data_IF_361963714408
#
_entry.id   IF_361963714408
#
_cell.length_a   1.000
_cell.length_b   1.000
_cell.length_c   1.000
_cell.angle_alpha   90.00
_cell.angle_beta   90.00
_cell.angle_gamma   90.00
#
_symmetry.space_group_name_H-M   'P 1'
#
loop_
_entity.id
_entity.type
_entity.pdbx_description
1 polymer ?
#
# COMPACT_ATOMS: atom_id res chain seq x y z
N UNK A 1 -14.90 17.84 9.59
CA UNK A 1 -15.56 16.61 8.35
C UNK A 1 -15.05 16.91 7.18
N UNK A 2 -15.31 15.65 6.52
CA UNK A 2 -14.54 15.07 5.16
C UNK A 2 -15.35 14.74 4.17
N UNK A 3 -15.09 15.31 2.90
CA UNK A 3 -16.20 14.60 1.95
C UNK A 3 -15.23 13.53 1.15
N UNK A 4 -15.71 12.41 0.10
CA UNK A 4 -14.66 11.87 -0.79
C UNK A 4 -15.07 12.31 -2.31
N UNK A 5 -14.02 12.58 -2.82
CA UNK A 5 -13.79 12.67 -4.38
C UNK A 5 -13.29 11.91 -5.34
N UNK A 6 -13.27 11.50 -5.91
CA UNK A 6 -13.16 10.45 -6.92
C UNK A 6 -12.29 10.90 -7.88
N UNK A 7 -11.04 10.35 -8.47
CA UNK A 7 -10.83 10.29 -9.76
C UNK A 7 -10.56 9.34 -10.29
N UNK A 8 -10.78 10.21 -12.08
CA UNK A 8 -10.60 8.86 -13.19
C UNK A 8 -9.35 9.43 -13.60
N UNK A 9 -8.77 10.72 -13.49
CA UNK A 9 -7.09 10.70 -14.29
C UNK A 9 -6.24 10.96 -13.69
N UNK A 10 -4.97 11.54 -14.14
CA UNK A 10 -4.12 11.57 -13.11
C UNK A 10 -4.35 13.20 -12.34
N UNK A 11 -4.41 12.97 -11.13
CA UNK A 11 -4.23 14.14 -10.22
C UNK A 11 -3.84 15.69 -10.52
N UNK A 12 -4.34 16.74 -10.17
CA UNK A 12 -3.07 17.82 -10.09
C UNK A 12 -2.11 17.53 -8.91
N UNK A 13 -1.21 18.35 -9.69
CA UNK A 13 -0.07 18.23 -8.74
C UNK A 13 0.23 18.61 -7.21
N UNK A 14 -0.60 19.64 -7.28
CA UNK A 14 -0.94 19.82 -5.71
C UNK A 14 -1.44 18.69 -4.56
N UNK A 15 -2.06 17.78 -5.11
CA UNK A 15 -2.65 16.40 -4.33
C UNK A 15 -1.58 15.24 -4.74
N UNK A 16 -0.94 15.39 -5.90
CA UNK A 16 0.28 14.22 -5.75
C UNK A 16 1.58 14.73 -5.28
N UNK A 17 1.75 15.56 -5.03
CA UNK A 17 3.05 15.61 -3.82
C UNK A 17 2.10 15.83 -2.48
N UNK A 18 1.17 16.00 -2.20
CA UNK A 18 0.26 15.42 -0.69
C UNK A 18 0.12 14.15 -0.48
N UNK A 19 0.06 13.21 -1.80
CA UNK A 19 -0.31 11.87 -1.58
C UNK A 19 1.39 11.27 -1.19
N UNK A 20 2.52 11.79 -2.42
CA UNK A 20 3.81 11.18 -2.06
C UNK A 20 4.26 11.77 -0.26
N UNK A 21 3.96 12.93 0.00
CA UNK A 21 4.51 13.46 1.22
C UNK A 21 3.64 12.35 2.36
N UNK A 22 2.72 11.70 2.63
CA UNK A 22 1.94 11.25 3.04
C UNK A 22 2.44 9.40 2.99
N UNK A 23 2.58 9.00 1.83
CA UNK A 23 3.64 7.81 1.40
C UNK A 23 4.64 7.88 2.12
N UNK A 24 5.74 8.99 2.23
CA UNK A 24 7.10 8.89 2.29
C UNK A 24 7.00 8.90 3.92
N UNK A 25 6.23 9.10 5.14
CA UNK A 25 5.80 9.15 5.85
C UNK A 25 5.33 7.58 6.53
N UNK A 26 4.68 7.20 5.87
CA UNK A 26 4.06 5.91 6.18
C UNK A 26 4.80 4.52 5.53
N UNK A 27 6.09 4.36 5.24
CA UNK A 27 6.69 3.12 4.48
C UNK A 27 6.96 2.24 5.76
N UNK A 28 6.89 2.23 6.64
CA UNK A 28 7.04 0.97 7.43
C UNK A 28 5.47 0.17 7.68
N UNK A 29 4.91 1.08 7.23
CA UNK A 29 3.14 0.24 6.86
C UNK A 29 2.59 0.04 6.06
N UNK A 30 3.70 1.06 4.22
CA UNK A 30 2.95 0.27 3.34
C UNK A 30 3.84 -0.32 2.50
N UNK A 31 4.74 -0.24 2.66
CA UNK A 31 6.05 -0.95 1.95
C UNK A 31 5.52 -2.78 2.40
N UNK A 32 5.49 -3.59 1.34
CA UNK A 32 5.54 -4.74 1.47
C UNK A 32 6.82 -5.61 2.10
N UNK A 33 7.81 -4.73 2.51
CA UNK A 33 8.80 -5.40 3.38
C UNK A 33 9.05 -4.78 4.80
N UNK A 34 7.85 -3.91 5.26
CA UNK A 34 8.12 -3.39 6.72
C UNK A 34 9.01 -2.50 7.07
N UNK A 35 9.86 -2.31 6.39
CA UNK A 35 11.29 -1.60 6.82
C UNK A 35 11.03 -0.79 8.00
N UNK A 36 12.11 -0.94 8.71
CA UNK A 36 12.13 -0.05 10.57
C UNK A 36 12.72 1.31 9.69
N UNK A 37 12.39 2.53 10.30
CA UNK A 37 13.08 3.43 10.43
C UNK A 37 13.73 3.63 10.92
N UNK A 38 14.61 2.83 11.96
CA UNK A 38 15.97 2.76 12.00
C UNK A 38 16.96 2.23 11.08
N UNK A 39 16.33 1.09 10.32
CA UNK A 39 17.03 0.36 9.49
C UNK A 39 18.12 1.43 8.49
N UNK A 40 19.13 1.61 7.98
CA UNK A 40 20.24 2.34 7.26
C UNK A 40 19.73 2.09 6.01
N UNK A 41 18.57 0.98 5.48
CA UNK A 41 18.21 1.02 4.21
C UNK A 41 16.53 2.38 4.04
N UNK A 42 16.16 2.33 5.15
CA UNK A 42 14.99 3.20 5.40
C UNK A 42 14.90 4.10 4.00
N UNK A 43 15.60 4.87 3.80
CA UNK A 43 15.88 6.06 3.08
C UNK A 43 15.49 5.85 1.43
N UNK A 44 16.02 4.35 1.10
CA UNK A 44 15.87 3.83 -0.23
C UNK A 44 14.64 3.43 -0.06
N UNK A 45 13.86 2.48 0.78
CA UNK A 45 12.60 2.16 0.67
C UNK A 45 11.60 3.10 0.71
N UNK A 46 11.87 4.79 0.84
CA UNK A 46 10.96 5.75 1.19
C UNK A 46 10.89 6.26 -0.24
N UNK A 47 12.10 6.40 -1.25
CA UNK A 47 12.25 6.13 -2.77
C UNK A 47 11.54 5.44 -3.00
N UNK A 48 11.58 4.05 -3.06
CA UNK A 48 10.90 2.75 -4.12
C UNK A 48 9.56 3.16 -3.97
N UNK A 49 8.49 3.58 -2.63
CA UNK A 49 7.33 3.26 -2.32
C UNK A 49 7.02 4.57 -2.80
N UNK A 50 7.69 5.74 -2.67
CA UNK A 50 7.20 7.28 -2.86
C UNK A 50 7.08 7.28 -4.73
N UNK A 51 8.21 6.30 -5.22
CA UNK A 51 7.76 6.24 -6.69
C UNK A 51 6.86 5.61 -7.04
N UNK A 52 6.97 4.35 -6.58
CA UNK A 52 5.63 3.28 -6.96
C UNK A 52 3.97 3.89 -7.06
N UNK A 53 4.12 4.56 -6.17
CA UNK A 53 2.89 5.56 -5.77
C UNK A 53 2.68 6.25 -7.01
N UNK A 54 3.96 7.30 -7.25
CA UNK A 54 3.86 8.16 -8.35
C UNK A 54 3.27 7.37 -10.14
N UNK A 55 4.28 6.41 -10.16
CA UNK A 55 3.84 5.43 -11.30
C UNK A 55 2.54 5.32 -11.34
N UNK A 56 1.92 4.70 -10.55
CA UNK A 56 0.29 4.13 -10.31
C UNK A 56 -0.72 5.58 -10.56
N UNK A 57 -0.28 6.76 -9.93
CA UNK A 57 -0.87 8.14 -10.42
C UNK A 57 -0.16 8.51 -11.76
N UNK A 58 0.73 8.15 -12.34
CA UNK A 58 0.66 8.45 -13.93
C UNK A 58 -0.05 7.69 -14.58
N UNK A 59 -0.15 6.10 -14.26
CA UNK A 59 -0.87 5.33 -14.84
C UNK A 59 -1.99 5.58 -15.28
N UNK A 60 -2.90 6.39 -14.46
CA UNK A 60 -4.46 6.92 -14.50
C UNK A 60 -4.69 7.63 -16.22
N UNK A 61 -3.58 7.63 -16.64
CA UNK A 61 -4.02 8.33 -18.24
C UNK A 61 -4.07 6.81 -19.52
N UNK A 62 -4.21 6.04 -18.49
CA UNK A 62 -4.46 4.97 -19.15
C UNK A 62 -3.07 4.59 -20.29
N UNK A 63 -2.33 5.21 -20.28
CA UNK A 63 -0.94 4.71 -21.73
C UNK A 63 -0.38 3.23 -21.29
N UNK A 64 -0.24 3.14 -19.90
CA UNK A 64 0.11 1.97 -19.36
C UNK A 64 -0.61 0.29 -19.34
N UNK A 65 -1.58 0.83 -19.86
CA UNK A 65 -2.65 -0.61 -20.10
C UNK A 65 -3.31 -1.06 -18.77
N UNK A 66 -2.77 -0.16 -17.52
CA UNK A 66 -3.26 -0.55 -16.02
C UNK A 66 -4.01 0.63 -15.75
N UNK A 67 -5.63 -0.26 -15.41
CA UNK A 67 -6.72 0.61 -14.90
C UNK A 67 -6.44 0.65 -13.40
N UNK A 68 -5.94 2.43 -13.01
CA UNK A 68 -5.90 2.59 -11.68
C UNK A 68 -6.92 3.64 -11.28
N UNK A 69 -7.75 3.45 -9.75
CA UNK A 69 -8.72 4.53 -9.59
C UNK A 69 -8.13 5.25 -8.26
N UNK A 70 -8.59 6.49 -7.98
CA UNK A 70 -7.79 7.17 -6.53
C UNK A 70 -9.15 7.97 -5.85
N UNK A 71 -9.23 7.46 -4.76
CA UNK A 71 -10.59 8.40 -3.72
C UNK A 71 -9.57 9.17 -2.94
N UNK A 72 -9.75 10.52 -2.91
CA UNK A 72 -9.36 11.27 -2.25
C UNK A 72 -10.77 11.70 -1.14
N UNK A 73 -10.19 11.41 0.06
CA UNK A 73 -10.78 12.38 1.31
C UNK A 73 -10.54 13.22 1.86
N UNK A 74 -11.14 14.37 1.49
CA UNK A 74 -11.06 15.85 1.48
C UNK A 74 -11.49 16.27 2.93
N UNK A 75 -11.06 17.39 3.31
CA UNK A 75 -11.37 18.48 4.28
C UNK A 75 -12.53 18.99 3.37
N UNK A 76 -13.74 19.06 4.25
CA UNK A 76 -15.38 19.83 3.41
C UNK A 76 -14.97 21.24 3.59
N UNK A 77 -14.22 21.61 4.70
CA UNK A 77 -14.21 23.11 4.71
C UNK A 77 -12.94 23.91 3.85
N UNK A 78 -12.08 22.88 3.61
CA UNK A 78 -10.84 23.58 3.14
C UNK A 78 -10.58 21.76 1.77
N UNK A 79 -11.59 22.05 0.56
CA UNK A 79 -11.11 21.21 -0.13
C UNK A 79 -9.74 20.95 -1.13
N UNK A 80 -8.59 21.74 -1.21
CA UNK A 80 -7.51 21.53 -1.25
C UNK A 80 -6.87 20.70 -0.32
N UNK A 81 -7.01 20.58 1.05
CA UNK A 81 -6.76 19.65 1.54
C UNK A 81 -6.49 18.21 1.90
N UNK A 82 -6.38 17.49 1.63
CA UNK A 82 -5.93 15.80 1.35
C UNK A 82 -6.23 15.26 2.99
N UNK A 83 -7.08 14.63 3.71
CA UNK A 83 -6.82 13.84 4.75
C UNK A 83 -6.65 12.71 4.51
N UNK A 84 -6.87 11.76 3.62
CA UNK A 84 -6.40 10.27 2.96
C UNK A 84 -6.75 10.15 2.07
N UNK A 85 -6.16 8.65 1.20
CA UNK A 85 -7.15 8.35 0.23
C UNK A 85 -6.66 6.85 0.31
N UNK A 86 -7.39 6.71 -1.31
CA UNK A 86 -7.76 4.71 -1.50
C UNK A 86 -7.12 4.91 -3.01
N UNK A 87 -6.41 3.97 -3.08
CA UNK A 87 -5.87 3.91 -4.60
C UNK A 87 -6.41 2.41 -4.98
N UNK A 88 -6.68 1.99 -6.01
CA UNK A 88 -7.15 0.58 -6.48
C UNK A 88 -6.62 0.62 -7.61
N UNK A 89 -6.72 -0.73 -7.87
CA UNK A 89 -6.76 -1.70 -9.05
C UNK A 89 -8.18 -2.50 -9.62
N UNK A 90 -8.39 -1.68 -10.81
CA UNK A 90 -9.84 -2.88 -11.40
C UNK A 90 -9.03 -4.56 -12.26
N UNK A 91 -9.73 -5.11 -11.56
CA UNK A 91 -9.43 -6.63 -11.94
C UNK A 91 -9.67 -6.35 -13.70
N UNK A 92 -8.77 -6.78 -14.72
CA UNK A 92 -8.75 -6.70 -16.25
C UNK A 92 -9.95 -7.88 -16.26
N UNK A 93 -10.59 -8.54 -16.08
CA UNK A 93 -11.56 -9.57 -16.50
C UNK A 93 -12.81 -10.17 -15.98
N UNK A 94 -12.69 -9.08 -14.64
CA UNK A 94 -14.03 -8.74 -13.99
C UNK A 94 -13.90 -7.28 -13.07
N UNK A 95 -14.61 -7.07 -13.70
CA UNK A 95 -15.80 -5.84 -13.36
C UNK A 95 -16.19 -5.84 -12.01
N UNK A 96 -16.63 -6.54 -11.18
CA UNK A 96 -16.66 -6.86 -10.14
C UNK A 96 -15.59 -7.05 -9.01
N UNK A 97 -14.71 -6.97 -9.50
CA UNK A 97 -13.51 -7.21 -8.29
C UNK A 97 -12.14 -6.24 -8.64
N UNK A 98 -11.97 -5.92 -7.56
CA UNK A 98 -10.51 -4.78 -7.50
C UNK A 98 -9.39 -4.93 -6.57
N UNK A 99 -8.48 -5.06 -6.72
CA UNK A 99 -7.24 -4.38 -5.12
C UNK A 99 -7.27 -3.16 -5.03
N UNK A 100 -7.25 -3.19 -3.63
CA UNK A 100 -6.57 -1.64 -2.90
C UNK A 100 -5.11 -2.16 -2.36
N UNK A 101 -4.35 -1.05 -3.54
CA UNK A 101 -3.23 -1.22 -3.06
C UNK A 101 -2.42 0.00 -1.81
N UNK A 102 -3.39 0.86 -2.08
CA UNK A 102 -2.79 1.68 -0.94
C UNK A 102 -4.11 2.20 -0.42
N UNK A 103 -4.46 2.23 1.07
CA UNK A 103 -4.85 2.97 2.24
C UNK A 103 -4.38 3.84 2.90
N UNK A 104 -4.58 5.12 3.41
CA UNK A 104 -3.54 5.83 4.01
C UNK A 104 -4.81 7.20 4.20
N UNK A 105 -4.40 7.47 5.45
CA UNK A 105 -4.88 8.35 6.27
C UNK A 105 -4.25 9.01 7.21
N UNK A 106 -3.90 10.40 6.73
CA UNK A 106 -3.05 11.59 7.98
C UNK A 106 -3.05 11.21 9.58
N UNK A 107 -2.38 11.20 9.99
CA UNK A 107 -2.16 10.77 11.55
C UNK A 107 -2.90 11.73 12.75
N UNK A 108 -2.82 13.22 11.78
CA UNK A 108 -3.86 14.39 12.94
C UNK A 108 -5.36 14.12 12.78
N UNK A 109 -5.83 12.86 11.30
CA UNK A 109 -6.97 12.47 10.91
C UNK A 109 -7.53 11.38 11.66
N UNK A 110 -6.63 10.33 11.77
CA UNK A 110 -7.22 9.03 12.09
C UNK A 110 -8.35 9.17 13.27
N UNK A 111 -9.10 7.79 13.30
CA UNK A 111 -10.12 7.27 13.94
C UNK A 111 -11.04 8.28 13.87
N UNK A 112 -11.10 9.34 13.10
CA UNK A 112 -12.35 9.91 12.02
C UNK A 112 -13.55 9.32 11.20
N UNK A 113 -13.38 7.95 11.08
CA UNK A 113 -14.02 6.89 9.80
C UNK A 113 -13.29 7.01 8.88
N UNK A 114 -12.28 8.09 8.18
CA UNK A 114 -11.63 8.33 6.89
C UNK A 114 -11.41 6.51 5.87
N UNK A 115 -10.95 6.15 7.13
CA UNK A 115 -10.05 4.95 6.36
C UNK A 115 -11.57 4.15 5.81
N UNK A 116 -12.53 3.76 7.12
CA UNK A 116 -13.77 2.93 6.56
C UNK A 116 -14.38 3.32 5.63
N UNK A 117 -14.63 4.86 5.67
CA UNK A 117 -15.64 5.68 4.24
C UNK A 117 -14.79 5.35 3.00
N UNK A 118 -13.76 5.60 2.88
CA UNK A 118 -12.39 5.13 1.71
C UNK A 118 -12.89 3.38 1.31
N UNK A 119 -12.61 2.84 2.37
CA UNK A 119 -12.74 1.08 1.53
C UNK A 119 -14.36 0.97 1.68
N UNK A 120 -15.48 1.73 2.19
CA UNK A 120 -16.81 1.43 2.42
C UNK A 120 -17.34 2.19 0.92
N UNK A 121 -16.68 2.94 0.15
CA UNK A 121 -16.48 3.51 -1.57
C UNK A 121 -16.57 2.26 -2.22
N UNK A 122 -15.17 1.17 -2.20
CA UNK A 122 -14.76 0.19 -2.70
C UNK A 122 -15.49 -0.37 -2.51
N UNK A 123 -16.31 -0.99 -1.57
CA UNK A 123 -17.20 -2.16 -1.52
C UNK A 123 -18.16 -1.99 -2.14
N UNK A 124 -19.14 -0.59 -1.77
CA UNK A 124 -20.06 0.04 -2.37
C UNK A 124 -20.15 -0.39 -4.41
N UNK A 125 -19.22 -0.44 -4.80
CA UNK A 125 -18.75 -0.27 -6.43
C UNK A 125 -18.29 -1.98 -6.66
N UNK A 126 -17.60 -2.48 -5.85
CA UNK A 126 -17.12 -3.91 -6.35
C UNK A 126 -17.55 -5.04 -5.46
N UNK A 127 -17.90 -6.09 -6.06
CA UNK A 127 -18.33 -7.14 -5.05
C UNK A 127 -17.35 -7.85 -4.63
N UNK A 128 -16.15 -7.82 -4.85
CA UNK A 128 -14.57 -8.25 -4.28
C UNK A 128 -14.12 -7.16 -4.27
N UNK A 129 -13.42 -7.10 -3.23
CA UNK A 129 -11.90 -6.07 -2.86
C UNK A 129 -11.06 -7.09 -1.94
N UNK A 130 -9.78 -6.89 -2.56
CA UNK A 130 -9.19 -7.46 -2.27
C UNK A 130 -7.97 -6.52 -1.51
N UNK A 131 -7.19 -6.69 -0.46
CA UNK A 131 -6.26 -6.41 -0.26
C UNK A 131 -4.87 -7.61 0.46
N UNK A 132 -3.54 -6.84 0.52
CA UNK A 132 -2.37 -7.33 0.97
C UNK A 132 -1.57 -6.61 2.38
N UNK A 133 -2.51 -6.54 3.58
CA UNK A 133 -1.66 -6.02 4.59
C UNK A 133 -0.54 -6.75 5.13
N UNK A 134 0.04 -6.39 6.13
CA UNK A 134 1.11 -6.77 7.05
C UNK A 134 0.40 -7.68 8.23
N UNK A 135 0.54 -8.58 8.93
CA UNK A 135 -0.11 -9.47 9.71
C UNK A 135 -0.35 -8.53 10.84
N UNK A 136 -0.15 -7.85 10.92
CA UNK A 136 -0.30 -6.96 12.27
C UNK A 136 -1.23 -5.89 11.86
N UNK A 137 -1.79 -5.45 10.95
CA UNK A 137 -2.80 -4.93 10.02
C UNK A 137 -4.02 -5.75 10.32
N UNK A 138 -3.85 -6.70 10.55
CA UNK A 138 -5.11 -7.94 10.02
C UNK A 138 -6.33 -7.56 10.83
N UNK A 139 -6.07 -7.46 12.18
CA UNK A 139 -7.60 -7.01 12.99
C UNK A 139 -8.04 -5.42 12.69
N UNK A 140 -7.05 -4.73 12.27
CA UNK A 140 -7.74 -3.89 12.39
C UNK A 140 -8.56 -3.99 10.48
N UNK A 141 -8.15 -4.50 9.73
CA UNK A 141 -8.65 -4.82 8.51
C UNK A 141 -10.04 -5.81 8.37
N UNK A 142 -10.12 -6.37 9.64
CA UNK A 142 -11.33 -7.50 10.01
C UNK A 142 -12.38 -6.37 10.45
N UNK A 143 -11.69 -5.73 11.41
CA UNK A 143 -13.10 -4.62 12.24
C UNK A 143 -13.35 -3.54 10.72
N UNK A 144 -13.09 -3.75 9.79
CA UNK A 144 -13.35 -3.22 8.79
C UNK A 144 -13.99 -3.96 7.51
N UNK A 145 -14.45 -5.33 7.89
CA UNK A 145 -15.10 -6.15 7.17
C UNK A 145 -14.44 -7.09 5.87
N UNK A 146 -13.05 -7.16 6.58
CA UNK A 146 -12.36 -7.95 5.52
C UNK A 146 -11.88 -9.73 5.93
N UNK A 147 -11.73 -10.53 5.54
CA UNK A 147 -11.52 -11.86 6.15
C UNK A 147 -10.11 -12.26 5.69
N UNK A 148 -9.91 -12.91 6.21
CA UNK A 148 -8.21 -13.81 5.58
C UNK A 148 -8.74 -14.48 4.68
N UNK A 149 -7.68 -14.91 3.83
CA UNK A 149 -8.13 -15.47 3.19
C UNK A 149 -6.54 -16.39 2.83
N UNK A 150 -5.39 -15.91 2.24
CA UNK A 150 -4.36 -16.90 2.40
C UNK A 150 -2.71 -15.81 3.11
N UNK A 151 -1.83 -16.78 3.63
CA UNK A 151 -0.55 -15.96 3.72
C UNK A 151 -0.30 -15.26 2.17
N UNK A 152 0.33 -14.41 2.11
CA UNK A 152 1.03 -14.13 0.58
C UNK A 152 2.31 -13.30 1.17
N UNK A 153 3.38 -14.75 1.52
CA UNK A 153 4.57 -14.27 1.17
C UNK A 153 4.77 -13.34 3.09
N UNK A 154 5.26 -12.12 3.12
CA UNK A 154 5.02 -11.50 4.25
C UNK A 154 3.69 -10.81 4.50
N UNK A 155 2.79 -11.30 3.66
CA UNK A 155 1.39 -10.29 3.67
C UNK A 155 0.68 -11.33 4.09
N UNK A 156 -1.17 -10.59 4.58
CA UNK A 156 -1.97 -11.57 4.68
C UNK A 156 -2.87 -11.06 3.53
N UNK A 157 -2.91 -11.77 2.22
CA UNK A 157 -4.23 -11.84 1.22
C UNK A 157 -5.66 -11.59 2.60
N UNK A 158 -6.69 -10.64 2.45
CA UNK A 158 -7.31 -10.63 2.67
C UNK A 158 -8.37 -10.27 1.38
N UNK A 159 -9.90 -10.60 1.79
CA UNK A 159 -10.99 -10.54 1.01
C UNK A 159 -12.63 -9.82 1.31
N UNK A 160 -12.84 -9.05 1.05
CA UNK A 160 -14.44 -8.54 1.11
C UNK A 160 -15.35 -9.96 1.68
N UNK A 161 -15.62 -10.53 0.87
CA UNK A 161 -16.15 -11.77 0.59
C UNK A 161 -15.83 -12.97 1.23
N UNK A 162 -14.20 -12.84 1.31
CA UNK A 162 -13.68 -14.21 2.40
C UNK A 162 -13.25 -15.42 1.53
N UNK A 163 -12.81 -15.19 0.43
CA UNK A 163 -12.53 -16.30 -1.26
C UNK A 163 -11.97 -14.93 -2.48
N UNK A 164 -10.89 -15.52 -2.61
CA UNK A 164 -10.05 -15.02 -3.79
C UNK A 164 -11.08 -14.46 -4.97
N UNK A 165 -10.65 -13.31 -5.43
CA UNK A 165 -11.82 -13.10 -6.65
C UNK A 165 -11.02 -13.86 -7.60
N UNK A 166 -10.12 -14.45 -7.75
CA UNK A 166 -9.23 -15.24 -8.84
C UNK A 166 -9.77 -14.64 -10.07
N UNK A 167 -9.58 -13.09 -9.83
CA UNK A 167 -9.22 -12.30 -11.25
C UNK A 167 -8.09 -11.89 -11.57
N UNK A 168 -7.91 -11.22 -12.79
CA UNK A 168 -6.38 -10.72 -13.39
C UNK A 168 -6.31 -8.92 -12.61
N UNK A 169 -5.92 -8.96 -11.65
CA UNK A 169 -5.81 -7.47 -11.01
C UNK A 169 -4.23 -7.43 -11.65
N UNK A 170 -3.69 -6.01 -12.86
CA UNK A 170 -2.78 -5.58 -13.16
C UNK A 170 -2.25 -5.10 -12.46
N UNK A 171 -0.74 -5.39 -12.30
CA UNK A 171 0.34 -4.20 -11.05
C UNK A 171 1.25 -3.61 -11.92
N UNK A 172 2.34 -2.67 -11.31
CA UNK A 172 3.22 -2.60 -11.87
C UNK A 172 3.85 -3.29 -11.55
N UNK A 173 5.65 -3.20 -12.57
CA UNK A 173 6.47 -4.01 -12.14
C UNK A 173 7.46 -3.12 -11.59
N UNK A 174 7.66 -3.40 -10.14
CA UNK A 174 8.04 -2.13 -9.35
C UNK A 174 10.42 -2.69 -9.01
N UNK A 175 10.22 -3.95 -10.08
CA UNK A 175 11.91 -4.06 -10.10
C UNK A 175 12.82 -2.45 -10.49
N UNK A 176 12.25 -2.05 -11.31
CA UNK A 176 13.02 -1.12 -12.77
C UNK A 176 13.09 -0.24 -11.59
N UNK A 177 12.55 0.32 -10.23
CA UNK A 177 12.33 1.41 -9.81
C UNK A 177 14.01 1.14 -8.57
N UNK A 178 13.78 0.17 -8.17
CA UNK A 178 15.00 -0.47 -7.71
C UNK A 178 16.36 -0.57 -7.71
N UNK A 179 16.08 -0.36 -9.52
CA UNK A 179 17.41 -0.81 -10.59
C UNK A 179 17.72 0.32 -11.02
N UNK A 180 17.04 1.37 -10.70
CA UNK A 180 17.17 3.42 -11.50
C UNK A 180 18.50 3.66 -10.65
N UNK A 181 19.50 4.74 -11.16
CA UNK A 181 20.07 5.53 -11.25
C UNK A 181 20.30 6.17 -9.46
N UNK A 182 18.97 6.56 -9.53
CA UNK A 182 18.64 7.27 -8.49
C UNK A 182 18.91 6.41 -6.72
N UNK A 183 18.16 5.12 -7.30
CA UNK A 183 18.32 4.16 -5.79
C UNK A 183 19.64 4.00 -6.14
N UNK A 184 20.39 3.49 -7.24
CA UNK A 184 21.90 3.39 -6.85
C UNK A 184 23.06 4.36 -5.99
N UNK A 185 22.94 5.54 -6.68
CA UNK A 185 22.93 7.11 -5.35
C UNK A 185 22.82 7.21 -4.33
N UNK A 186 21.63 7.04 -3.81
CA UNK A 186 21.21 6.94 -2.46
C UNK A 186 21.97 5.40 -1.91
N UNK A 187 22.22 4.19 -2.51
CA UNK A 187 22.44 3.38 -1.74
C UNK A 187 24.14 3.82 -1.53
N UNK A 188 25.20 4.04 -2.78
CA UNK A 188 26.36 4.95 -2.51
C UNK A 188 26.73 5.87 -1.55
N UNK A 189 25.28 6.87 -1.52
CA UNK A 189 25.36 7.91 -0.28
C UNK A 189 25.32 6.74 0.92
N UNK A 190 24.44 6.01 1.56
CA UNK A 190 24.11 5.26 2.56
C UNK A 190 25.52 4.39 3.02
N UNK A 191 25.96 3.50 1.55
CA UNK A 191 27.52 2.86 2.51
C UNK A 191 28.66 3.78 3.03
N UNK A 192 28.77 5.28 2.17
CA UNK A 192 29.53 6.17 2.49
C UNK A 192 29.53 6.72 3.76
N UNK A 193 28.15 6.72 4.74
CA UNK A 193 27.78 7.47 5.72
C UNK A 193 27.78 6.44 6.71
N UNK A 194 27.46 5.20 6.51
CA UNK A 194 27.11 4.47 7.51
C UNK A 194 28.21 2.87 7.72
N UNK A 195 29.16 3.52 6.51
CA UNK A 195 29.98 1.83 6.12
C UNK A 195 29.40 0.55 5.70
N UNK A 196 29.97 -0.12 5.51
CA UNK A 196 30.31 -1.56 4.49
C UNK A 196 29.50 -2.27 5.51
N UNK A 197 29.58 -3.04 6.38
CA UNK A 197 29.20 -4.04 7.90
C UNK A 197 27.98 -3.32 8.78
N UNK A 198 27.34 -1.65 8.56
CA UNK A 198 26.21 -1.83 8.81
C UNK A 198 25.29 -1.72 7.73
N UNK A 199 25.79 -1.55 6.46
CA UNK A 199 24.66 -1.95 5.45
C UNK A 199 24.24 -3.49 5.09
N UNK A 200 25.49 -4.04 5.23
CA UNK A 200 25.37 -5.98 5.42
C UNK A 200 24.24 -6.36 6.83
N UNK A 201 24.64 -5.68 7.82
CA UNK A 201 23.87 -5.87 8.71
C UNK A 201 21.93 -5.30 8.46
N UNK A 202 22.19 -4.01 8.34
CA UNK A 202 20.82 -3.56 7.56
C UNK A 202 19.90 -4.66 6.51
N UNK A 203 20.94 -5.35 5.94
CA UNK A 203 20.32 -6.10 4.94
C UNK A 203 20.05 -7.48 5.85
N UNK A 204 20.90 -8.14 6.35
CA UNK A 204 20.10 -8.70 7.40
C UNK A 204 19.21 -9.08 8.37
N UNK A 205 18.92 -7.83 8.55
CA UNK A 205 18.16 -7.34 9.70
C UNK A 205 16.37 -7.57 8.83
N UNK A 206 16.56 -6.94 8.15
CA UNK A 206 15.70 -6.73 6.92
C UNK A 206 14.87 -8.18 5.90
N UNK A 207 16.58 -8.57 6.13
CA UNK A 207 15.54 -10.62 5.54
C UNK A 207 15.06 -10.94 6.84
N UNK A 208 15.74 -11.03 7.32
CA UNK A 208 15.28 -11.79 9.30
C UNK A 208 13.63 -11.33 9.51
N UNK A 209 13.44 -10.02 9.08
CA UNK A 209 12.25 -9.38 9.24
C UNK A 209 11.20 -9.94 8.22
N UNK A 210 11.57 -9.85 7.48
CA UNK A 210 10.86 -10.75 6.52
C UNK A 210 10.36 -11.82 6.59
N UNK A 211 11.33 -12.97 7.17
CA UNK A 211 10.81 -14.29 7.15
C UNK A 211 9.89 -14.37 8.58
N UNK A 212 10.41 -13.56 9.49
CA UNK A 212 9.56 -13.29 10.62
C UNK A 212 7.76 -12.61 10.39
N UNK A 213 7.88 -12.12 9.44
CA UNK A 213 6.66 -11.39 8.58
C UNK A 213 5.76 -12.35 8.26
N UNK A 214 6.90 -13.49 7.13
CA UNK A 214 5.99 -14.86 6.70
C UNK A 214 5.70 -15.95 7.25
N UNK A 215 6.02 -15.79 8.41
CA UNK A 215 5.42 -16.96 10.01
C UNK A 215 4.35 -15.96 10.14
N UNK A 216 4.39 -15.03 10.39
CA UNK A 216 2.80 -14.59 11.44
C UNK A 216 2.09 -14.48 10.02
N UNK A 217 2.06 -14.30 8.96
CA UNK A 217 1.57 -14.37 7.91
C UNK A 217 0.42 -15.93 7.84
N UNK A 218 1.66 -16.69 7.63
CA UNK A 218 0.70 -17.96 7.94
C UNK A 218 0.41 -18.73 8.87
N UNK A 219 1.02 -18.19 10.42
CA UNK A 219 -0.44 -18.07 11.28
C UNK A 219 -1.88 -17.38 11.63
N UNK A 220 -1.90 -16.17 10.69
CA UNK A 220 -3.27 -15.72 10.34
C UNK A 220 -3.55 -16.42 9.78
N UNK A 221 -3.25 -17.42 8.78
CA UNK A 221 -3.86 -18.34 7.79
C UNK A 221 -5.02 -19.86 8.27
N UNK A 222 -3.50 -20.18 9.18
CA UNK A 222 -3.82 -21.45 10.37
C UNK A 222 -5.09 -21.10 10.98
N UNK A 223 -5.08 -19.56 11.83
CA UNK A 223 -6.49 -19.34 12.71
C UNK A 223 -7.54 -19.65 12.05
N UNK A 224 -7.51 -19.01 10.49
CA UNK A 224 -8.80 -19.01 9.92
C UNK A 224 -9.32 -20.35 9.81
N UNK A 225 -8.33 -21.45 8.95
CA UNK A 225 -8.44 -22.66 8.93
C UNK A 225 -9.58 -23.19 10.06
N UNK A 226 -9.01 -22.99 11.27
CA UNK A 226 -9.59 -23.58 12.37
C UNK A 226 -11.16 -22.77 12.91
N UNK A 227 -11.57 -22.20 12.12
CA UNK A 227 -12.94 -21.22 12.37
C UNK A 227 -13.87 -22.04 11.59
N UNK A 228 -13.41 -22.79 10.79
CA UNK A 228 -14.23 -23.31 9.91
C UNK A 228 -14.15 -24.35 9.79
#
# INVERSE_FOLDING_TARGET
>A
MFILSRLDSVPPESFQNQIRELVIHHVSTLSSVAISPDNALYPLYQYGVGMEVHQYLQAMDGTRGLEVELTLALDAEAPEQMLGFALALPAQDDPQACALAFLVVSPAHRREGIARALLGDLQSRYACVEINPLPGQVAWFEALGMQVVAANGPQVLMSSTGHPSGALIGRLDIAPIYQSAEVMQIHTYLLNQQGEDAMIEAEQQRDEHLDALAEQARACERLRKRVH
#
